data_IF_404868173734
#
_entry.id   IF_404868173734
#
_cell.length_a   1.000
_cell.length_b   1.000
_cell.length_c   1.000
_cell.angle_alpha   90.00
_cell.angle_beta   90.00
_cell.angle_gamma   90.00
#
_symmetry.space_group_name_H-M   'P 1'
#
loop_
_entity.id
_entity.type
_entity.pdbx_description
1 polymer ?
#
# COMPACT_ATOMS: atom_id res chain seq x y z
N UNK A 1 6.01 20.28 -13.76
CA UNK A 1 5.29 20.92 -11.76
C UNK A 1 4.97 19.16 -11.68
N UNK A 2 5.42 18.24 -10.67
CA UNK A 2 4.77 16.99 -10.13
C UNK A 2 4.37 17.03 -9.53
N UNK A 3 2.90 16.81 -9.39
CA UNK A 3 1.76 16.50 -8.33
C UNK A 3 1.83 15.92 -7.91
N UNK A 4 0.79 15.68 -6.42
CA UNK A 4 1.53 14.33 -5.86
C UNK A 4 0.76 13.06 -6.26
N UNK A 5 0.00 13.13 -6.85
CA UNK A 5 -0.88 12.22 -7.16
C UNK A 5 0.09 11.31 -8.40
N UNK A 6 0.56 12.40 -9.22
CA UNK A 6 1.37 11.43 -10.13
C UNK A 6 3.16 11.20 -9.59
N UNK A 7 3.44 11.34 -8.21
CA UNK A 7 4.31 11.01 -7.31
C UNK A 7 3.93 9.59 -6.62
N UNK A 8 2.44 9.40 -5.93
CA UNK A 8 2.14 8.56 -5.80
C UNK A 8 2.18 7.18 -6.64
N UNK A 9 1.77 7.00 -7.53
CA UNK A 9 2.21 6.45 -9.02
C UNK A 9 3.42 5.64 -9.00
N UNK A 10 4.45 6.33 -8.44
CA UNK A 10 5.69 5.52 -8.70
C UNK A 10 6.29 5.18 -6.62
N UNK A 11 5.42 4.91 -5.81
CA UNK A 11 5.49 4.81 -4.70
C UNK A 11 5.23 2.96 -4.15
N UNK A 12 5.86 2.20 -3.77
CA UNK A 12 4.84 1.03 -3.29
C UNK A 12 4.64 1.20 -1.79
N UNK A 13 3.31 0.98 -1.17
CA UNK A 13 2.42 1.38 -0.16
C UNK A 13 3.32 -0.35 0.42
N UNK A 14 3.80 -0.41 1.68
CA UNK A 14 4.29 -0.89 2.48
C UNK A 14 4.19 -1.77 3.50
N UNK A 15 3.55 -3.07 4.50
CA UNK A 15 3.00 -3.37 5.39
C UNK A 15 3.98 -4.50 5.70
N UNK A 16 4.77 -4.32 5.98
CA UNK A 16 5.80 -5.83 6.58
C UNK A 16 6.06 -6.11 7.95
N UNK A 17 5.24 -5.49 8.94
CA UNK A 17 5.08 -5.33 10.22
C UNK A 17 5.04 -6.69 10.84
N UNK A 18 5.53 -7.48 11.52
CA UNK A 18 5.45 -8.67 11.97
C UNK A 18 4.04 -9.04 12.61
N UNK A 19 3.37 -8.31 13.10
CA UNK A 19 2.28 -8.26 13.92
C UNK A 19 1.18 -7.54 13.05
N UNK A 20 1.38 -7.14 11.72
CA UNK A 20 0.07 -6.90 11.09
C UNK A 20 -1.01 -7.83 10.93
N UNK A 21 -2.20 -7.42 11.19
CA UNK A 21 -3.52 -8.57 11.19
C UNK A 21 -3.76 -8.06 9.87
N UNK A 22 -4.61 -9.56 9.33
CA UNK A 22 -5.57 -9.47 8.15
C UNK A 22 -6.20 -7.36 8.15
N UNK A 23 -6.72 -6.83 9.14
CA UNK A 23 -7.31 -5.77 9.13
C UNK A 23 -6.92 -5.08 8.80
N UNK A 24 -5.43 -4.56 9.21
CA UNK A 24 -3.92 -4.00 8.75
C UNK A 24 -3.88 -4.06 7.26
N UNK A 25 -3.79 -5.13 6.90
CA UNK A 25 -3.97 -5.60 5.38
C UNK A 25 -4.95 -5.01 4.77
N UNK A 26 -6.42 -4.77 4.64
CA UNK A 26 -7.17 -4.71 4.55
C UNK A 26 -7.09 -2.95 4.22
N UNK A 27 -7.08 -2.46 5.05
CA UNK A 27 -6.63 -0.84 5.18
C UNK A 27 -5.75 -0.60 4.25
N UNK A 28 -4.92 -0.59 4.28
CA UNK A 28 -3.07 -0.88 3.52
C UNK A 28 -3.88 -1.09 1.89
N UNK A 29 -4.89 -2.16 1.53
CA UNK A 29 -5.13 -2.14 0.52
C UNK A 29 -5.96 -0.85 0.11
N UNK A 30 -6.83 -0.68 0.71
CA UNK A 30 -8.12 0.81 0.74
C UNK A 30 -7.10 1.92 0.69
N UNK A 31 -5.82 1.72 1.48
CA UNK A 31 -5.25 3.04 1.60
C UNK A 31 -4.50 3.22 0.30
N UNK A 32 -3.99 2.08 -0.41
CA UNK A 32 -3.05 2.09 -1.78
C UNK A 32 -4.12 2.10 -3.00
N UNK A 33 -5.36 1.62 -3.37
CA UNK A 33 -6.61 2.29 -4.03
C UNK A 33 -6.40 3.53 -4.06
N UNK A 34 -7.00 4.44 -2.96
CA UNK A 34 -7.62 5.62 -2.51
C UNK A 34 -6.24 6.58 -3.02
N UNK A 35 -4.93 6.45 -2.69
CA UNK A 35 -3.72 7.52 -2.57
C UNK A 35 -3.82 7.04 -4.15
N UNK A 36 -3.56 5.53 -4.93
CA UNK A 36 -2.96 5.55 -6.56
C UNK A 36 -1.71 5.03 -6.06
N UNK A 37 -1.35 4.58 -5.09
CA UNK A 37 0.06 3.63 -5.28
C UNK A 37 0.38 2.33 -6.13
N UNK A 38 1.68 2.85 -6.37
CA UNK A 38 1.94 1.61 -7.54
C UNK A 38 1.82 0.14 -7.06
N UNK A 39 2.08 -0.46 -6.25
CA UNK A 39 1.62 -1.60 -5.65
C UNK A 39 1.74 -1.62 -4.28
N UNK A 40 1.12 -2.49 -3.51
CA UNK A 40 1.29 -2.47 -1.91
C UNK A 40 2.10 -3.99 -2.22
N UNK A 41 3.39 -4.04 -0.57
CA UNK A 41 4.36 -4.63 -0.45
C UNK A 41 3.50 -5.13 0.84
N UNK A 42 3.35 -6.56 1.10
CA UNK A 42 2.54 -7.25 2.20
C UNK A 42 3.54 -8.64 2.43
N UNK A 43 3.63 -9.30 3.21
CA UNK A 43 3.75 -10.67 4.13
C UNK A 43 3.13 -11.86 2.97
N UNK A 44 3.76 -12.98 2.23
CA UNK A 44 3.02 -13.85 1.32
C UNK A 44 1.90 -14.39 1.57
N UNK A 45 1.92 -14.36 2.73
CA UNK A 45 0.55 -15.28 3.83
C UNK A 45 -0.89 -14.49 3.51
N UNK A 46 -0.48 -13.27 2.79
CA UNK A 46 -1.78 -12.05 2.79
C UNK A 46 -1.65 -11.84 1.41
N UNK A 47 -1.58 -12.71 0.11
CA UNK A 47 -1.45 -12.79 -1.30
C UNK A 47 -2.23 -13.72 -1.98
#
# INVERSE_FOLDING_TARGET
MIDWKSLARRIDHTLLKPHASEGDVRRACEEARRFGFAALCVAPVYV
#
